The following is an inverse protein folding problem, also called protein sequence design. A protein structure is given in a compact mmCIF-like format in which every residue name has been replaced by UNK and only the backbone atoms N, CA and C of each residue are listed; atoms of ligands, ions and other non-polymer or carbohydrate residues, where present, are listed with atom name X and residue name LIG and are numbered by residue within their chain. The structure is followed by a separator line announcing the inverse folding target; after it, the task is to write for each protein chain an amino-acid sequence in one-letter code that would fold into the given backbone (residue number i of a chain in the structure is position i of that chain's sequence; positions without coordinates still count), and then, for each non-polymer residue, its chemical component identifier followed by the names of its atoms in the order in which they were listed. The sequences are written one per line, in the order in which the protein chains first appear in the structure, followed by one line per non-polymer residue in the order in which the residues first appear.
data_IF_602045549857
#
_entry.id   IF_602045549857
#
_cell.length_a   1.000
_cell.length_b   1.000
_cell.length_c   1.000
_cell.angle_alpha   90.00
_cell.angle_beta   90.00
_cell.angle_gamma   90.00
#
_symmetry.space_group_name_H-M   'P 1'
#
loop_
_entity.id
_entity.type
_entity.pdbx_description
1 polymer ?
#
# COMPACT_ATOMS: atom_id res chain seq x y z
N UNK A 1 -15.13 -4.96 4.43
CA UNK A 1 -16.43 -4.22 3.54
C UNK A 1 -15.50 -2.56 3.57
N UNK A 2 -15.82 -2.12 2.51
CA UNK A 2 -14.67 -0.80 2.04
C UNK A 2 -15.44 0.53 2.85
N UNK A 3 -15.12 1.04 4.09
CA UNK A 3 -15.63 2.25 4.39
C UNK A 3 -15.87 3.59 3.83
N UNK A 4 -16.90 3.07 2.34
CA UNK A 4 -17.22 4.22 1.23
C UNK A 4 -17.24 5.71 1.83
N UNK A 5 -17.75 6.33 2.80
CA UNK A 5 -18.06 7.42 3.46
C UNK A 5 -17.15 8.48 3.71
N UNK A 6 -15.38 7.35 4.31
CA UNK A 6 -14.56 7.95 4.94
C UNK A 6 -14.01 8.21 3.55
N UNK A 7 -13.42 7.41 2.65
CA UNK A 7 -13.01 7.53 1.82
C UNK A 7 -13.29 8.66 0.77
N UNK A 8 -14.29 8.75 0.97
CA UNK A 8 -15.11 10.01 -0.01
C UNK A 8 -14.42 11.62 0.78
N UNK A 9 -14.90 11.28 1.70
CA UNK A 9 -14.71 12.67 2.79
C UNK A 9 -12.66 12.90 2.85
N UNK A 10 -12.14 12.02 2.60
CA UNK A 10 -10.37 11.80 2.21
C UNK A 10 -10.11 12.47 0.64
N UNK A 11 -11.24 11.94 -0.15
CA UNK A 11 -11.13 12.61 -1.36
C UNK A 11 -11.69 14.13 -1.24
N UNK A 12 -12.48 14.22 -1.01
CA UNK A 12 -12.90 15.79 -0.23
C UNK A 12 -11.97 16.86 0.16
N UNK A 13 -10.88 16.39 0.81
CA UNK A 13 -10.28 16.84 1.95
C UNK A 13 -8.50 17.51 0.49
N UNK A 14 -8.59 16.21 0.02
CA UNK A 14 -7.60 15.96 -1.06
C UNK A 14 -7.87 17.19 -2.39
N UNK A 15 -8.97 16.79 -2.91
CA UNK A 15 -9.20 18.10 -3.93
C UNK A 15 -9.52 19.72 -3.29
N UNK A 16 -9.28 20.12 -2.36
CA UNK A 16 -8.82 21.08 -1.36
C UNK A 16 -7.50 21.35 -1.01
N UNK A 17 -6.94 20.55 -1.07
CA UNK A 17 -5.28 20.47 -0.84
C UNK A 17 -4.29 19.94 -1.74
N UNK A 18 -4.48 20.38 -3.06
CA UNK A 18 -3.37 20.11 -3.96
C UNK A 18 -1.98 19.43 -3.71
N UNK A 19 -1.53 19.80 -2.75
CA UNK A 19 -0.26 19.59 -2.49
C UNK A 19 -0.13 17.69 -1.42
N UNK A 20 -1.65 17.38 -1.00
CA UNK A 20 -1.74 16.64 -0.23
C UNK A 20 -1.97 15.02 -0.82
N UNK A 21 -1.17 14.11 -0.04
CA UNK A 21 -0.85 12.71 -0.67
C UNK A 21 -2.35 12.12 -0.10
N UNK A 22 -2.89 10.98 -0.48
CA UNK A 22 -3.80 10.46 0.14
C UNK A 22 -3.27 8.73 0.07
N UNK A 23 -3.01 8.51 1.35
CA UNK A 23 -2.64 6.91 1.09
C UNK A 23 -3.64 6.06 2.14
N UNK A 24 -3.69 5.04 0.82
CA UNK A 24 -5.42 3.75 1.34
C UNK A 24 -4.73 2.70 1.87
N UNK A 25 -5.26 2.82 3.16
CA UNK A 25 -5.43 1.24 3.51
C UNK A 25 -5.69 0.14 2.77
N UNK A 26 -5.46 -0.54 2.33
CA UNK A 26 -5.90 -1.70 1.23
C UNK A 26 -5.67 -2.97 2.34
N UNK A 27 -7.32 -3.67 2.25
CA UNK A 27 -7.30 -5.08 2.29
C UNK A 27 -5.81 -6.12 1.48
N UNK A 28 -4.95 -6.01 1.61
CA UNK A 28 -3.82 -6.37 0.85
C UNK A 28 -3.86 -8.21 0.11
N UNK A 29 -4.94 -8.75 0.79
CA UNK A 29 -5.03 -10.23 0.42
C UNK A 29 -5.97 -10.52 -0.18
N UNK A 30 -6.60 -9.02 -1.18
CA UNK A 30 -8.19 -9.01 -1.73
C UNK A 30 -7.90 -8.24 -2.92
N UNK A 31 -8.62 -8.09 -3.86
CA UNK A 31 -8.55 -7.25 -5.23
C UNK A 31 -9.27 -6.29 -5.46
N UNK A 32 -9.10 -5.66 -4.24
CA UNK A 32 -10.60 -4.17 -4.09
C UNK A 32 -10.03 -2.95 -4.54
N UNK A 33 -9.11 -3.17 -5.36
CA UNK A 33 -8.01 -1.78 -6.29
C UNK A 33 -9.41 -0.91 -7.01
N UNK A 34 -9.92 -1.84 -7.76
CA UNK A 34 -10.93 -1.22 -8.83
C UNK A 34 -11.84 -0.81 -8.15
N UNK A 35 -12.87 -1.21 -6.96
CA UNK A 35 -14.07 -0.37 -6.12
C UNK A 35 -13.41 0.65 -5.50
N UNK A 36 -12.13 0.84 -5.31
CA UNK A 36 -11.52 1.72 -4.45
C UNK A 36 -11.25 2.96 -5.48
N UNK A 37 -10.64 2.96 -6.47
CA UNK A 37 -10.08 3.46 -7.67
C UNK A 37 -11.72 3.91 -8.44
N UNK A 38 -12.82 3.27 -8.37
CA UNK A 38 -13.87 3.99 -8.95
C UNK A 38 -14.06 5.13 -8.02
N UNK A 39 -14.76 4.63 -6.92
CA UNK A 39 -14.72 6.47 -5.92
C UNK A 39 -14.07 7.75 -5.92
N UNK A 40 -12.47 6.97 -5.91
CA UNK A 40 -11.44 8.16 -5.93
C UNK A 40 -11.10 8.94 -7.28
N UNK A 41 -11.06 8.07 -8.50
CA UNK A 41 -10.97 8.64 -9.58
C UNK A 41 -12.37 8.92 -10.49
N UNK A 42 -13.26 7.93 -10.40
CA UNK A 42 -14.34 8.63 -11.68
C UNK A 42 -15.23 8.94 -10.58
N UNK A 43 -15.58 8.30 -10.25
CA UNK A 43 -16.89 9.37 -8.87
C UNK A 43 -16.27 10.76 -8.45
N UNK A 44 -15.05 10.79 -7.38
CA UNK A 44 -14.71 12.45 -6.97
C UNK A 44 -13.71 12.60 -7.72
N UNK A 45 -13.26 12.50 -8.72
CA UNK A 45 -12.13 13.03 -9.16
C UNK A 45 -10.78 13.48 -9.10
N UNK A 46 -10.64 12.58 -8.33
CA UNK A 46 -8.50 12.97 -7.14
C UNK A 46 -8.16 12.72 -8.50
N UNK A 47 -6.63 13.65 -8.36
CA UNK A 47 -5.74 13.30 -9.49
C UNK A 47 -4.64 11.65 -8.69
N UNK A 48 -4.82 10.75 -9.38
CA UNK A 48 -4.06 10.15 -9.15
C UNK A 48 -2.61 9.65 -8.82
N UNK A 49 -2.00 10.66 -9.39
CA UNK A 49 -0.63 10.42 -8.64
C UNK A 49 -0.27 11.09 -7.25
N UNK A 50 -1.30 11.51 -6.88
CA UNK A 50 -1.60 11.68 -5.69
C UNK A 50 -2.23 10.97 -4.62
N UNK A 51 -2.41 9.35 -5.12
CA UNK A 51 -2.78 8.64 -4.22
C UNK A 51 -2.07 7.50 -4.25
N UNK A 52 -1.83 6.76 -3.17
CA UNK A 52 -0.97 5.24 -3.09
C UNK A 52 -1.78 4.65 -2.45
N UNK A 53 -1.70 3.18 -3.06
CA UNK A 53 -2.29 2.18 -2.54
C UNK A 53 -1.42 1.36 -1.72
N UNK A 54 -2.03 1.59 -0.41
CA UNK A 54 -1.02 0.46 0.68
C UNK A 54 -1.20 -1.12 0.79
N UNK A 55 -0.11 -1.75 1.09
CA UNK A 55 -0.43 -3.00 1.66
C UNK A 55 -0.22 -4.12 -0.15
N UNK A 56 0.40 -3.09 -0.55
CA UNK A 56 0.75 -4.13 -2.46
C UNK A 56 1.33 -5.22 -2.16
N UNK A 57 1.73 -5.52 -1.16
CA UNK A 57 3.05 -6.63 -1.28
C UNK A 57 2.14 -7.77 -1.13
N UNK A 58 0.82 -8.38 -0.71
CA UNK A 58 0.33 -9.82 -0.85
C UNK A 58 -0.26 -9.57 -1.58
N UNK A 59 -0.52 -9.25 -2.99
CA UNK A 59 -0.69 -8.91 -4.50
C UNK A 59 0.60 -9.21 -5.46
N UNK A 60 1.80 -9.13 -5.08
CA UNK A 60 2.72 -8.89 -5.93
C UNK A 60 3.28 -10.52 -7.05
N UNK A 61 2.06 -11.52 -6.21
CA UNK A 61 2.28 -12.26 -7.49
C UNK A 61 1.49 -12.26 -8.61
N UNK A 62 0.15 -11.55 -8.27
CA UNK A 62 -0.55 -10.66 -9.34
C UNK A 62 -0.24 -9.62 -9.97
N UNK A 63 0.60 -9.56 -11.11
CA UNK A 63 0.79 -8.47 -11.86
C UNK A 63 0.28 -7.81 -12.44
N UNK A 64 -1.34 -8.89 -13.21
CA UNK A 64 -1.81 -8.20 -14.05
C UNK A 64 -2.63 -7.54 -13.38
N UNK A 65 -3.40 -7.55 -11.98
CA UNK A 65 -4.04 -6.66 -11.29
C UNK A 65 -2.89 -5.23 -10.67
N UNK A 66 -1.51 -5.67 -10.55
CA UNK A 66 -0.54 -4.83 -9.91
C UNK A 66 -0.45 -4.03 -11.34
N UNK A 67 -0.36 -4.01 -12.40
CA UNK A 67 -0.09 -3.39 -13.61
C UNK A 67 -1.66 -2.66 -14.02
N UNK A 68 -3.00 -3.22 -14.07
CA UNK A 68 -4.17 -2.53 -13.93
C UNK A 68 -4.27 -1.23 -12.66
N UNK A 69 -3.64 -1.56 -11.79
CA UNK A 69 -4.10 -0.19 -10.84
C UNK A 69 -2.77 0.63 -11.15
N UNK A 70 -1.63 0.49 -11.37
CA UNK A 70 -0.77 1.56 -11.65
C UNK A 70 -1.03 2.16 -13.35
N UNK A 71 -1.95 1.54 -14.27
CA UNK A 71 -1.94 1.83 -15.76
C UNK A 71 -3.30 3.16 -14.97
N UNK A 72 -4.23 3.29 -13.98
CA UNK A 72 -4.80 4.09 -13.72
C UNK A 72 -4.29 5.71 -13.13
N UNK A 73 -2.94 4.87 -12.94
CA UNK A 73 -1.93 6.30 -12.76
C UNK A 73 -1.70 6.39 -11.26
N UNK A 74 -2.06 5.90 -10.61
CA UNK A 74 -1.82 5.70 -8.46
C UNK A 74 -0.26 5.14 -8.83
N UNK A 75 -0.13 5.16 -7.78
CA UNK A 75 1.12 4.59 -6.92
C UNK A 75 0.94 3.55 -6.34
N UNK A 76 1.48 2.57 -5.92
CA UNK A 76 1.94 0.96 -5.37
C UNK A 76 2.80 1.30 -3.88
N UNK A 77 2.19 1.12 -3.37
CA UNK A 77 3.16 1.35 -2.06
C UNK A 77 3.58 -0.06 -1.15
N UNK A 78 4.51 -0.78 -1.14
CA UNK A 78 5.04 -2.30 -0.71
C UNK A 78 5.91 -1.47 0.70
N UNK A 79 4.81 -1.41 1.72
CA UNK A 79 5.25 -0.95 2.78
C UNK A 79 5.13 -2.43 3.46
N UNK A 80 5.08 -3.78 3.54
CA UNK A 80 5.08 -4.74 4.39
C UNK A 80 6.72 -5.38 3.83
N UNK A 81 7.61 -4.40 3.56
CA UNK A 81 8.98 -4.83 3.56
C UNK A 81 9.72 -5.08 5.27
N UNK A 82 9.95 -6.56 5.15
CA UNK A 82 10.06 -7.39 6.06
C UNK A 82 9.57 -7.90 7.44
N UNK A 83 8.27 -7.56 7.08
CA UNK A 83 7.04 -7.67 8.28
C UNK A 83 6.98 -9.23 7.71
N UNK A 84 8.22 -10.23 8.80
CA UNK A 84 7.77 -11.64 8.84
C UNK A 84 7.18 -12.48 9.55
N UNK A 85 5.28 -12.21 9.65
CA UNK A 85 4.58 -12.22 10.46
C UNK A 85 3.53 -13.06 9.34
N UNK A 86 2.62 -14.07 10.50
CA UNK A 86 1.41 -14.50 9.95
C UNK A 86 0.44 -14.12 10.31
N UNK A 87 -1.01 -13.78 9.99
CA UNK A 87 -2.35 -12.90 10.42
C UNK A 87 -3.03 -14.17 10.41
N UNK A 88 -3.49 -14.86 11.18
CA UNK A 88 -4.45 -16.03 11.59
C UNK A 88 -5.42 -16.31 10.66
N UNK A 89 -6.35 -15.03 10.15
CA UNK A 89 -7.88 -14.42 9.52
C UNK A 89 -7.04 -13.72 8.15
N UNK A 90 -5.40 -13.27 7.70
CA UNK A 90 -5.59 -12.54 6.38
C UNK A 90 -4.95 -13.05 5.73
N UNK A 91 -3.88 -13.76 6.54
CA UNK A 91 -2.36 -14.90 5.50
C UNK A 91 -1.31 -14.34 5.66
N UNK A 92 -0.02 -14.75 5.32
CA UNK A 92 1.04 -15.19 5.50
C UNK A 92 1.46 -13.56 4.83
N UNK A 93 1.95 -12.60 5.76
CA UNK A 93 3.20 -11.78 4.36
C UNK A 93 3.93 -12.02 3.95
N UNK A 94 4.17 -11.52 2.42
CA UNK A 94 5.33 -12.33 1.61
C UNK A 94 6.40 -11.71 2.32
N UNK A 95 7.28 -13.17 1.58
CA UNK A 95 8.47 -13.26 2.02
C UNK A 95 9.62 -12.08 1.06
N UNK A 96 10.35 -11.11 2.04
CA UNK A 96 11.33 -10.35 1.58
C UNK A 96 11.93 -10.10 -0.38
N UNK A 97 12.19 -11.63 -0.52
CA UNK A 97 12.38 -11.98 -2.04
C UNK A 97 10.86 -12.12 -2.57
N UNK A 98 10.11 -12.78 -1.90
CA UNK A 98 8.55 -12.89 -3.09
C UNK A 98 8.57 -10.99 -3.62
N UNK A 99 8.58 -9.91 -2.47
CA UNK A 99 8.12 -8.41 -3.18
C UNK A 99 9.25 -7.94 -3.97
N UNK A 100 10.92 -8.37 -3.32
CA UNK A 100 12.00 -8.06 -4.67
C UNK A 100 11.87 -8.76 -5.81
N UNK A 101 11.35 -9.73 -6.21
CA UNK A 101 10.84 -10.24 -7.35
C UNK A 101 9.22 -9.53 -8.04
N UNK A 102 8.36 -9.34 -7.57
CA UNK A 102 7.50 -8.30 -7.88
C UNK A 102 7.95 -7.05 -8.19
N UNK A 103 8.60 -6.16 -7.25
CA UNK A 103 9.16 -4.92 -7.45
C UNK A 103 10.01 -4.82 -8.90
N UNK A 104 10.74 -6.34 -8.94
CA UNK A 104 11.39 -5.77 -10.20
C UNK A 104 11.07 -6.28 -11.22
N UNK A 105 9.91 -6.82 -11.48
CA UNK A 105 9.16 -7.02 -12.90
C UNK A 105 8.49 -6.16 -13.04
N UNK A 106 7.96 -5.20 -12.05
CA UNK A 106 6.97 -3.71 -12.30
C UNK A 106 8.28 -3.01 -12.85
N UNK A 107 9.15 -2.77 -12.31
CA UNK A 107 10.46 -1.44 -12.48
C UNK A 107 10.59 -2.23 -14.67
N UNK A 108 10.72 -3.93 -14.89
CA UNK A 108 11.26 -3.95 -15.91
C UNK A 108 10.31 -3.80 -16.95
N UNK A 109 8.61 -3.52 -16.54
CA UNK A 109 7.57 -3.19 -16.81
C UNK A 109 7.47 -1.57 -17.31
N UNK A 110 8.55 -0.80 -16.72
CA UNK A 110 8.69 0.57 -17.26
C UNK A 110 7.40 1.32 -15.62
N UNK A 111 7.06 0.43 -14.80
CA UNK A 111 6.39 1.57 -13.61
C UNK A 111 7.25 1.85 -12.45
N UNK A 112 8.71 2.34 -12.52
CA UNK A 112 9.12 2.13 -11.32
C UNK A 112 9.07 3.73 -10.85
N UNK A 113 8.64 4.47 -11.24
CA UNK A 113 8.21 5.88 -11.23
C UNK A 113 7.18 5.82 -10.51
N UNK A 114 6.43 4.97 -10.04
CA UNK A 114 4.95 4.65 -9.06
C UNK A 114 5.24 3.67 -8.35
N UNK A 115 6.40 3.23 -7.59
CA UNK A 115 6.78 2.51 -6.66
C UNK A 115 7.12 3.56 -5.67
N UNK A 116 6.55 3.23 -4.37
CA UNK A 116 7.27 3.41 -2.94
C UNK A 116 7.76 2.43 -1.84
N UNK A 117 8.26 2.55 -1.30
CA UNK A 117 8.73 1.43 -0.38
C UNK A 117 8.49 1.55 0.69
N UNK A 118 8.10 0.93 1.91
CA UNK A 118 8.29 1.32 3.47
C UNK A 118 8.15 -0.08 4.23
N UNK A 119 8.09 -0.06 5.44
CA UNK A 119 8.31 -1.04 6.66
C UNK A 119 6.86 -1.42 7.29
N UNK A 120 5.86 -0.64 7.51
CA UNK A 120 4.68 -0.71 8.19
C UNK A 120 5.09 -0.93 9.53
N UNK A 121 5.59 0.00 10.28
CA UNK A 121 5.93 -0.74 12.07
C UNK A 121 4.95 -0.06 12.34
N UNK A 122 4.32 -0.98 13.10
CA UNK A 122 2.91 -1.04 13.83
C UNK A 122 2.60 -1.81 14.71
N UNK A 123 3.64 -3.06 15.18
CA UNK A 123 3.72 -3.20 16.36
C UNK A 123 5.25 -3.57 17.34
N UNK A 124 5.82 -3.41 18.71
CA UNK A 124 6.62 -3.22 19.38
C UNK A 124 7.15 -4.71 18.82
N UNK A 125 7.36 -5.49 18.50
CA UNK A 125 8.23 -6.92 17.99
C UNK A 125 8.91 -6.21 16.77
N UNK A 126 8.70 -5.47 16.11
CA UNK A 126 8.80 -5.20 14.46
C UNK A 126 10.21 -4.30 14.93
N UNK A 127 9.93 -3.49 15.90
CA UNK A 127 11.16 -2.69 16.06
C UNK A 127 12.36 -3.72 16.84
N UNK A 128 13.59 -3.75 16.32
CA UNK A 128 14.73 -4.60 16.80
C UNK A 128 15.06 -4.53 18.15
N UNK A 129 15.80 -5.29 18.80
CA UNK A 129 15.97 -5.04 20.13
C UNK A 129 17.20 -3.56 20.43
N UNK A 130 17.81 -3.53 19.33
CA UNK A 130 18.86 -2.14 19.85
C UNK A 130 18.12 -1.13 20.14
N UNK A 131 16.70 -1.10 19.11
CA UNK A 131 16.15 0.40 19.09
C UNK A 131 15.34 0.63 20.12
N UNK A 132 14.49 -0.83 20.80
CA UNK A 132 13.37 -1.20 21.70
C UNK A 132 14.15 0.01 22.91
N UNK A 133 15.70 -0.48 23.35
CA UNK A 133 16.21 0.19 24.62
C UNK A 133 16.47 1.48 24.52
N UNK A 134 16.85 2.05 22.89
CA UNK A 134 16.47 3.12 22.57
C UNK A 134 15.39 4.33 22.77
N UNK A 135 14.26 3.25 22.84
CA UNK A 135 13.24 3.94 22.67
C UNK A 135 12.49 4.20 24.05
N UNK A 136 12.92 3.15 25.28
CA UNK A 136 12.20 3.44 27.00
C UNK A 136 11.32 2.25 26.54
N UNK A 137 11.44 0.99 25.96
CA UNK A 137 10.52 0.21 25.62
C UNK A 137 11.79 -0.56 27.10
N UNK A 138 11.57 -0.76 28.57
CA UNK A 138 11.62 -1.56 29.59
C UNK A 138 11.00 -2.92 28.65
N UNK A 139 11.50 -4.22 28.79
CA UNK A 139 11.20 -5.53 29.09
C UNK A 139 10.88 -5.54 30.80
#
# INVERSE_FOLDING_TARGET
MVKKNSLRAAALAQNNNPYASMNIHMPGWQRRGDEVLDILLTEMGCDPAKISLAHSDPSGKDIDYQCKMLDRGVWLEFDMIGLDISFPKEGAAPSVMDTVEAVATLIERGYGNQIVLSHDVFLKTDVGKKWRKWLGFCA
#
